data_IF_607499874344
#
_entry.id   IF_607499874344
#
_cell.length_a   1.000
_cell.length_b   1.000
_cell.length_c   1.000
_cell.angle_alpha   90.00
_cell.angle_beta   90.00
_cell.angle_gamma   90.00
#
_symmetry.space_group_name_H-M   'P 1'
#
loop_
_entity.id
_entity.type
_entity.pdbx_description
1 polymer ?
#
# COMPACT_ATOMS: atom_id res chain seq x y z
N UNK A 1 -8.74 -25.68 61.04
CA UNK A 1 -9.43 -25.11 62.35
C UNK A 1 -9.95 -23.63 62.26
N UNK A 2 -11.11 -23.52 61.88
CA UNK A 2 -12.06 -22.45 61.10
C UNK A 2 -12.05 -21.46 62.61
N UNK A 3 -11.64 -20.32 62.32
CA UNK A 3 -12.30 -19.10 63.37
C UNK A 3 -12.95 -18.22 62.61
N UNK A 4 -14.54 -18.41 62.96
CA UNK A 4 -15.26 -17.60 62.04
C UNK A 4 -15.85 -16.47 63.36
N UNK A 5 -15.65 -15.21 62.67
CA UNK A 5 -15.73 -14.25 63.72
C UNK A 5 -17.33 -13.57 62.79
N UNK A 6 -18.20 -13.15 62.96
CA UNK A 6 -19.88 -12.47 62.60
C UNK A 6 -18.88 -10.98 62.95
N UNK A 7 -19.18 -10.16 62.23
CA UNK A 7 -19.46 -8.34 62.06
C UNK A 7 -20.43 -7.96 61.59
N UNK A 8 -21.15 -7.56 62.62
CA UNK A 8 -22.27 -6.96 62.21
C UNK A 8 -22.17 -5.11 62.27
N UNK A 9 -22.90 -4.46 61.24
CA UNK A 9 -22.44 -3.04 60.83
C UNK A 9 -20.96 -2.53 60.29
N UNK A 10 -20.70 -3.19 59.15
CA UNK A 10 -19.61 -2.62 58.30
C UNK A 10 -20.23 -1.38 57.49
N UNK A 11 -19.55 -0.03 58.19
CA UNK A 11 -20.30 1.59 57.41
C UNK A 11 -19.08 1.67 56.18
N UNK A 12 -19.53 1.26 54.69
CA UNK A 12 -18.69 1.76 53.72
C UNK A 12 -18.61 2.94 53.26
N UNK A 13 -18.17 3.93 53.28
CA UNK A 13 -18.36 5.19 52.97
C UNK A 13 -17.20 5.14 51.40
N UNK A 14 -17.73 5.52 50.38
CA UNK A 14 -17.25 5.64 49.01
C UNK A 14 -17.30 7.09 48.65
N UNK A 15 -15.94 7.59 48.59
CA UNK A 15 -16.06 8.80 48.04
C UNK A 15 -15.34 8.70 46.65
N UNK A 16 -16.50 8.97 45.72
CA UNK A 16 -16.84 9.04 44.42
C UNK A 16 -17.62 8.33 43.73
N UNK A 17 -18.76 8.79 42.39
CA UNK A 17 -19.81 8.13 42.20
C UNK A 17 -19.46 6.96 41.86
N UNK A 18 -20.38 6.00 42.38
CA UNK A 18 -20.28 4.28 41.63
C UNK A 18 -21.61 4.91 41.37
N UNK A 19 -21.73 3.79 39.88
CA UNK A 19 -23.46 3.57 39.70
C UNK A 19 -23.54 1.80 39.95
N UNK A 20 -24.07 1.52 41.14
CA UNK A 20 -24.68 -0.09 41.25
C UNK A 20 -25.71 -0.07 40.27
N UNK A 21 -25.82 -1.15 39.20
CA UNK A 21 -27.28 -1.72 38.84
C UNK A 21 -27.65 -3.01 39.21
N UNK A 22 -28.11 -3.02 40.58
CA UNK A 22 -29.06 -3.63 41.08
C UNK A 22 -29.71 -3.01 42.16
N UNK A 23 -30.93 -3.42 41.99
CA UNK A 23 -31.60 -2.20 43.33
C UNK A 23 -32.21 -3.10 44.71
N UNK A 24 -32.01 -4.47 44.37
CA UNK A 24 -31.79 -5.29 46.02
C UNK A 24 -30.70 -6.31 46.07
N UNK A 25 -29.78 -6.08 47.30
CA UNK A 25 -29.24 -7.36 47.59
C UNK A 25 -29.55 -8.08 48.74
N UNK A 26 -30.04 -9.12 48.76
CA UNK A 26 -30.50 -9.87 49.73
C UNK A 26 -29.64 -10.76 50.14
N UNK A 27 -29.81 -10.68 51.71
CA UNK A 27 -29.18 -11.06 53.00
C UNK A 27 -29.32 -12.58 53.39
N UNK A 28 -28.29 -13.44 52.20
CA UNK A 28 -27.95 -14.53 52.93
C UNK A 28 -26.79 -15.08 51.55
N UNK A 29 -25.55 -14.93 52.28
CA UNK A 29 -24.54 -15.40 52.07
C UNK A 29 -23.39 -14.60 52.21
N UNK A 30 -22.54 -15.43 53.31
CA UNK A 30 -21.19 -14.64 54.12
C UNK A 30 -20.19 -13.63 53.08
N UNK A 31 -20.18 -13.45 52.08
CA UNK A 31 -19.49 -12.89 51.46
C UNK A 31 -19.57 -11.42 50.68
N UNK A 32 -18.63 -10.37 50.99
CA UNK A 32 -19.16 -9.09 50.10
C UNK A 32 -18.19 -9.01 49.64
N UNK A 33 -18.03 -9.54 47.64
CA UNK A 33 -16.73 -9.29 46.57
C UNK A 33 -16.90 -7.74 46.22
N UNK A 34 -16.21 -6.97 46.83
CA UNK A 34 -15.85 -5.69 46.05
C UNK A 34 -14.68 -5.72 44.94
N UNK A 35 -15.44 -5.87 43.74
CA UNK A 35 -14.03 -5.96 42.45
C UNK A 35 -13.75 -4.68 41.72
N UNK A 36 -12.52 -4.02 42.18
CA UNK A 36 -12.21 -2.77 41.47
C UNK A 36 -10.98 -2.98 40.46
N UNK A 37 -11.95 -2.55 39.46
CA UNK A 37 -11.08 -2.44 38.18
C UNK A 37 -9.78 -1.77 37.82
N UNK A 38 -9.41 -0.68 38.52
CA UNK A 38 -8.23 -0.29 38.59
C UNK A 38 -7.35 -0.32 40.01
N UNK A 39 -6.41 -0.21 39.94
CA UNK A 39 -5.11 -0.21 40.84
C UNK A 39 -4.80 0.53 42.43
N UNK A 40 -6.13 1.09 42.74
CA UNK A 40 -6.02 1.94 43.35
C UNK A 40 -6.99 1.85 44.54
N UNK A 41 -7.12 0.49 45.18
CA UNK A 41 -8.02 0.55 46.55
C UNK A 41 -7.52 0.61 48.03
N UNK A 42 -7.50 1.69 48.45
CA UNK A 42 -6.85 1.81 49.32
C UNK A 42 -8.32 1.82 50.77
N UNK A 43 -7.88 0.91 52.18
CA UNK A 43 -8.61 0.66 53.18
C UNK A 43 -8.19 0.87 54.30
N UNK A 44 -8.79 1.77 55.00
CA UNK A 44 -8.07 1.80 56.46
C UNK A 44 -9.26 1.55 57.18
N UNK A 45 -8.41 0.65 58.04
CA UNK A 45 -9.24 -0.01 59.31
C UNK A 45 -8.95 0.38 60.62
N UNK A 46 -9.45 0.54 61.68
CA UNK A 46 -8.91 0.89 63.17
C UNK A 46 -8.47 -0.23 64.07
N UNK A 47 -8.87 -1.88 63.31
CA UNK A 47 -8.30 -3.30 63.14
C UNK A 47 -7.31 -3.85 62.58
N UNK A 48 -6.39 -4.21 62.88
CA UNK A 48 -5.52 -5.26 62.29
C UNK A 48 -6.48 -6.52 61.42
N UNK A 49 -6.45 -5.96 60.22
CA UNK A 49 -6.64 -6.33 58.59
C UNK A 49 -5.78 -7.17 57.90
N UNK A 50 -6.45 -8.45 57.64
CA UNK A 50 -5.32 -9.49 57.32
C UNK A 50 -5.43 -9.43 55.19
N UNK A 51 -4.88 -8.92 54.85
CA UNK A 51 -4.71 -8.93 53.86
C UNK A 51 -4.08 -10.52 52.81
N UNK A 52 -4.95 -11.09 52.62
CA UNK A 52 -4.96 -12.89 52.22
C UNK A 52 -4.88 -12.67 50.78
N UNK A 53 -4.67 -12.89 49.48
CA UNK A 53 -4.51 -13.00 48.21
C UNK A 53 -3.45 -12.42 47.25
N UNK A 54 -2.03 -11.89 47.86
CA UNK A 54 -0.77 -12.01 47.62
C UNK A 54 0.03 -12.68 47.43
N UNK A 55 0.62 -13.51 46.81
CA UNK A 55 1.38 -14.57 47.19
C UNK A 55 1.50 -15.86 46.19
N UNK A 56 2.53 -15.95 45.27
CA UNK A 56 2.84 -16.84 44.84
C UNK A 56 2.59 -18.09 44.51
N UNK A 57 2.18 -18.78 43.48
CA UNK A 57 2.45 -20.29 43.23
C UNK A 57 1.04 -20.69 42.16
N UNK A 58 0.44 -19.74 41.81
CA UNK A 58 -0.68 -20.02 40.41
C UNK A 58 0.70 -19.61 39.23
N UNK A 59 0.91 -20.26 38.31
CA UNK A 59 1.73 -20.12 36.91
C UNK A 59 0.95 -18.95 36.77
N UNK A 60 1.89 -17.89 36.53
CA UNK A 60 1.23 -16.51 35.82
C UNK A 60 0.78 -17.03 34.58
N UNK A 61 -1.13 -16.66 34.39
CA UNK A 61 -1.58 -16.47 33.47
C UNK A 61 -0.51 -16.69 32.25
N UNK A 62 -0.38 -17.84 31.53
CA UNK A 62 1.26 -17.44 30.48
C UNK A 62 0.72 -16.04 29.33
N UNK A 63 1.66 -15.37 29.72
CA UNK A 63 1.62 -14.34 28.73
C UNK A 63 1.77 -14.48 27.22
N UNK A 64 0.67 -14.44 26.85
CA UNK A 64 0.17 -14.55 25.41
C UNK A 64 1.23 -14.37 24.47
N UNK A 65 2.56 -15.32 24.58
CA UNK A 65 3.12 -14.67 24.08
C UNK A 65 3.45 -14.77 22.23
N UNK A 66 3.84 -14.13 21.31
CA UNK A 66 3.46 -13.60 19.91
C UNK A 66 4.60 -14.41 19.26
N UNK A 67 4.57 -15.47 18.80
CA UNK A 67 5.59 -16.16 17.90
C UNK A 67 5.23 -16.05 16.65
N UNK A 68 6.67 -15.25 15.80
CA UNK A 68 6.72 -15.34 14.54
C UNK A 68 6.48 -16.78 13.84
N UNK A 69 6.10 -17.35 12.99
CA UNK A 69 5.36 -18.88 12.23
C UNK A 69 5.77 -18.52 10.94
N UNK A 70 5.79 -17.78 10.28
CA UNK A 70 6.04 -17.37 8.77
C UNK A 70 6.15 -16.23 8.08
N UNK A 71 6.99 -15.76 7.70
CA UNK A 71 7.56 -14.59 6.44
C UNK A 71 7.72 -14.72 5.05
N UNK A 72 7.49 -14.11 4.22
CA UNK A 72 7.46 -14.14 2.74
C UNK A 72 6.98 -13.09 1.84
N UNK A 73 6.84 -13.20 0.78
CA UNK A 73 6.29 -12.41 -0.13
C UNK A 73 5.18 -12.98 -0.26
N UNK A 74 3.93 -12.00 -0.99
CA UNK A 74 2.87 -12.34 -1.96
C UNK A 74 2.94 -11.41 -3.21
N UNK A 75 2.34 -11.70 -4.16
CA UNK A 75 2.26 -11.07 -5.04
C UNK A 75 0.91 -10.74 -5.90
N UNK A 76 0.95 -9.57 -6.56
CA UNK A 76 -0.27 -9.06 -7.12
C UNK A 76 0.02 -8.77 -8.88
N UNK A 77 -0.67 -9.25 -9.94
CA UNK A 77 0.03 -8.85 -11.11
C UNK A 77 0.84 -9.88 -11.71
N UNK A 78 1.29 -9.49 -12.88
CA UNK A 78 2.07 -10.40 -13.75
C UNK A 78 3.09 -9.51 -14.57
N UNK A 79 4.64 -9.46 -14.12
CA UNK A 79 5.68 -9.35 -14.99
C UNK A 79 6.49 -10.61 -15.66
N UNK A 80 7.59 -9.71 -16.26
CA UNK A 80 9.01 -10.88 -16.31
C UNK A 80 10.01 -10.48 -16.17
N UNK A 81 11.09 -10.94 -16.68
CA UNK A 81 12.92 -10.81 -15.74
C UNK A 81 13.16 -10.97 -17.53
N UNK A 82 13.47 -9.49 -18.16
CA UNK A 82 14.05 -9.57 -19.44
C UNK A 82 15.61 -9.09 -19.51
N UNK A 83 16.84 -9.60 -19.24
CA UNK A 83 18.02 -8.80 -19.20
C UNK A 83 18.11 -7.91 -18.68
N UNK A 84 17.61 -8.12 -17.41
CA UNK A 84 17.89 -7.18 -16.13
C UNK A 84 16.50 -6.31 -16.01
N UNK A 85 15.55 -6.39 -17.13
CA UNK A 85 14.54 -5.44 -17.26
C UNK A 85 13.36 -5.89 -16.40
N UNK A 86 12.54 -4.90 -15.48
CA UNK A 86 11.47 -5.90 -15.26
C UNK A 86 10.04 -5.42 -16.13
N UNK A 87 9.44 -6.29 -16.60
CA UNK A 87 8.52 -5.58 -17.96
C UNK A 87 6.96 -6.42 -17.32
N UNK A 88 5.88 -5.15 -17.57
CA UNK A 88 4.82 -5.17 -16.93
C UNK A 88 4.05 -6.66 -18.28
N UNK A 89 3.55 -7.27 -17.62
CA UNK A 89 2.79 -8.57 -19.22
C UNK A 89 1.08 -8.39 -18.56
N UNK A 90 0.29 -8.78 -19.36
CA UNK A 90 -0.85 -9.44 -19.04
C UNK A 90 -1.16 -10.59 -18.37
N UNK A 91 -1.90 -11.43 -18.45
CA UNK A 91 -2.34 -12.49 -17.57
C UNK A 91 -1.97 -13.66 -18.44
N UNK A 92 -1.74 -13.59 -19.91
CA UNK A 92 -1.50 -14.55 -20.81
C UNK A 92 0.24 -14.27 -21.22
N UNK A 93 0.87 -13.45 -20.41
CA UNK A 93 2.07 -13.06 -20.71
C UNK A 93 2.58 -11.95 -21.97
N UNK A 94 1.58 -11.79 -22.34
CA UNK A 94 1.89 -10.57 -23.15
C UNK A 94 2.34 -9.26 -22.90
N UNK A 95 3.37 -8.56 -23.66
CA UNK A 95 3.43 -6.88 -23.09
C UNK A 95 2.59 -6.19 -23.62
N UNK A 96 2.13 -5.15 -22.80
CA UNK A 96 1.54 -3.89 -23.58
C UNK A 96 2.09 -3.89 -24.91
N UNK A 97 1.49 -3.19 -25.81
CA UNK A 97 1.44 -2.83 -26.84
C UNK A 97 2.41 -1.29 -26.36
N UNK A 98 2.78 -1.13 -25.45
CA UNK A 98 3.45 0.06 -25.39
C UNK A 98 5.14 -0.64 -25.95
N UNK A 99 5.37 -1.45 -25.36
CA UNK A 99 6.78 -2.39 -25.27
C UNK A 99 6.90 -3.23 -26.88
N UNK A 100 6.49 -3.14 -27.60
CA UNK A 100 6.39 -3.63 -28.98
C UNK A 100 6.45 -3.30 -30.34
N UNK A 101 5.18 -2.23 -30.25
CA UNK A 101 4.39 -2.24 -31.71
C UNK A 101 4.38 -0.83 -32.01
N UNK A 102 4.67 0.21 -31.42
CA UNK A 102 4.26 1.65 -32.06
C UNK A 102 5.16 2.11 -32.74
N UNK A 103 6.54 1.98 -33.50
CA UNK A 103 6.93 2.89 -34.20
C UNK A 103 6.32 3.64 -35.25
N UNK A 104 6.25 4.57 -35.19
CA UNK A 104 5.46 5.65 -36.67
C UNK A 104 4.05 5.11 -36.97
N UNK A 105 3.18 5.02 -35.75
CA UNK A 105 1.65 4.82 -36.29
C UNK A 105 1.34 5.64 -36.96
N UNK A 106 0.31 4.87 -37.70
CA UNK A 106 -0.88 5.16 -38.78
C UNK A 106 -1.81 5.76 -37.65
N UNK A 107 -2.78 6.86 -38.29
CA UNK A 107 -3.76 7.30 -37.66
C UNK A 107 -5.27 6.72 -37.37
N UNK A 108 -5.40 5.36 -38.28
CA UNK A 108 -6.30 4.55 -37.87
C UNK A 108 -5.76 4.08 -36.63
N UNK A 109 -4.42 3.26 -36.66
CA UNK A 109 -4.34 2.55 -35.74
C UNK A 109 -4.44 3.82 -34.24
N UNK A 110 -4.38 4.95 -34.31
CA UNK A 110 -4.48 5.88 -33.17
C UNK A 110 -5.76 6.00 -32.51
N UNK A 111 -6.63 5.86 -33.63
CA UNK A 111 -8.22 6.05 -33.59
C UNK A 111 -8.52 4.71 -32.45
N UNK A 112 -8.27 3.48 -33.49
CA UNK A 112 -8.84 2.09 -33.10
C UNK A 112 -8.12 1.81 -31.72
N UNK A 113 -7.25 2.64 -30.92
CA UNK A 113 -6.75 2.51 -29.79
C UNK A 113 -7.30 3.48 -28.98
N UNK A 114 -8.33 4.81 -29.19
CA UNK A 114 -9.09 5.47 -28.82
C UNK A 114 -8.34 6.71 -28.31
N UNK A 115 -7.47 7.34 -29.19
CA UNK A 115 -6.67 8.47 -29.10
C UNK A 115 -8.16 9.33 -30.00
N UNK A 116 -8.47 10.54 -29.40
CA UNK A 116 -9.52 11.43 -29.91
C UNK A 116 -9.08 12.05 -31.20
N UNK A 117 -9.83 13.02 -31.50
CA UNK A 117 -9.53 13.78 -33.02
C UNK A 117 -8.58 14.59 -32.63
N UNK A 118 -9.04 14.93 -31.16
CA UNK A 118 -7.64 16.33 -30.54
C UNK A 118 -6.19 15.69 -30.46
N UNK A 119 -6.37 14.38 -30.08
CA UNK A 119 -5.53 14.08 -28.98
C UNK A 119 -4.03 13.61 -30.49
N UNK A 120 -4.77 13.29 -31.68
CA UNK A 120 -4.24 12.85 -32.96
C UNK A 120 -3.70 14.46 -33.96
N UNK A 121 -4.77 15.38 -33.56
CA UNK A 121 -4.11 16.65 -34.23
C UNK A 121 -2.64 17.42 -33.14
N UNK A 122 -2.88 17.15 -31.87
CA UNK A 122 -1.86 17.79 -31.58
C UNK A 122 -0.32 16.56 -32.09
N UNK A 123 -0.88 15.26 -31.98
CA UNK A 123 0.80 14.21 -32.34
C UNK A 123 0.84 15.06 -33.48
N UNK A 124 0.18 15.29 -34.29
CA UNK A 124 0.53 15.17 -36.12
C UNK A 124 1.66 17.18 -36.14
N UNK A 125 0.76 17.90 -35.07
CA UNK A 125 1.48 19.06 -34.90
C UNK A 125 2.89 18.53 -34.39
N UNK A 126 2.87 18.20 -33.18
CA UNK A 126 4.52 18.26 -32.22
C UNK A 126 5.37 17.11 -32.59
N UNK A 127 5.05 15.95 -33.86
CA UNK A 127 6.32 15.17 -34.19
C UNK A 127 7.02 15.49 -35.29
N UNK A 128 7.02 17.25 -35.55
CA UNK A 128 7.66 17.97 -36.84
C UNK A 128 8.37 18.36 -35.77
N UNK A 129 8.66 18.36 -34.84
CA UNK A 129 9.60 19.15 -33.57
C UNK A 129 11.28 18.64 -33.67
N UNK A 130 12.00 19.47 -33.56
CA UNK A 130 13.35 19.14 -33.07
C UNK A 130 13.13 17.74 -31.97
N UNK A 131 14.08 16.82 -31.88
CA UNK A 131 14.56 16.27 -30.29
C UNK A 131 14.72 16.96 -29.28
N UNK A 132 15.50 17.96 -29.21
CA UNK A 132 15.61 18.48 -28.01
C UNK A 132 14.76 19.18 -27.51
N UNK A 133 13.70 20.21 -28.53
CA UNK A 133 12.16 20.44 -28.63
C UNK A 133 11.46 19.85 -27.39
N UNK A 134 11.48 18.26 -28.14
CA UNK A 134 10.69 17.71 -27.25
C UNK A 134 10.79 17.04 -26.00
N UNK A 135 12.58 16.96 -25.63
CA UNK A 135 12.71 16.55 -24.45
C UNK A 135 12.97 17.80 -23.70
N UNK A 136 12.97 19.23 -24.00
CA UNK A 136 12.87 20.27 -22.89
C UNK A 136 11.48 20.14 -22.64
N UNK A 137 10.66 20.03 -23.41
CA UNK A 137 8.72 19.89 -23.23
C UNK A 137 8.26 19.08 -22.31
N UNK A 138 8.83 17.65 -22.85
CA UNK A 138 8.47 16.67 -21.73
C UNK A 138 8.76 16.97 -20.13
N UNK A 139 10.35 17.25 -20.28
CA UNK A 139 10.76 17.83 -18.65
C UNK A 139 9.87 18.62 -18.30
N UNK A 140 9.22 19.67 -18.81
CA UNK A 140 8.80 21.16 -18.01
C UNK A 140 7.53 20.15 -17.97
N UNK A 141 7.26 19.41 -18.61
CA UNK A 141 5.54 19.28 -18.18
C UNK A 141 6.04 18.23 -16.94
N UNK A 142 6.66 17.36 -16.71
CA UNK A 142 6.61 16.36 -15.52
C UNK A 142 7.62 16.93 -14.61
N UNK A 143 8.23 18.39 -14.99
CA UNK A 143 8.72 18.85 -13.55
C UNK A 143 7.24 19.77 -13.03
N UNK A 144 6.88 20.42 -13.96
CA UNK A 144 5.47 20.74 -13.49
C UNK A 144 3.98 20.29 -12.79
N UNK A 145 4.73 19.01 -13.15
CA UNK A 145 3.90 18.00 -12.31
C UNK A 145 3.97 17.46 -10.92
N UNK A 146 5.39 17.69 -10.71
CA UNK A 146 6.38 17.35 -9.50
C UNK A 146 5.55 18.67 -8.55
N UNK A 147 5.87 18.13 -7.11
CA UNK A 147 5.91 18.90 -5.92
C UNK A 147 6.70 19.89 -5.83
N UNK A 148 6.55 20.96 -5.33
CA UNK A 148 7.43 22.23 -5.35
C UNK A 148 8.23 21.92 -3.92
N UNK A 149 7.66 21.04 -2.88
CA UNK A 149 8.12 20.62 -1.72
C UNK A 149 9.25 19.54 -1.80
N UNK A 150 9.27 18.87 -3.29
CA UNK A 150 10.30 18.13 -3.63
C UNK A 150 12.16 18.38 -4.05
N UNK A 151 12.10 19.65 -3.83
CA UNK A 151 13.18 20.20 -4.13
C UNK A 151 12.55 20.92 -5.53
N UNK A 152 12.03 21.45 -5.81
CA UNK A 152 11.17 22.36 -7.29
C UNK A 152 10.84 21.27 -8.35
N UNK A 153 10.89 20.08 -8.55
CA UNK A 153 10.06 18.84 -9.24
C UNK A 153 11.29 18.31 -9.51
N UNK A 154 12.54 17.88 -8.67
CA UNK A 154 13.26 17.01 -8.36
C UNK A 154 12.99 15.79 -9.23
N UNK A 155 11.74 14.98 -8.69
CA UNK A 155 11.26 13.59 -9.51
C UNK A 155 10.81 13.79 -10.86
N UNK A 156 9.90 14.65 -11.13
CA UNK A 156 10.20 14.96 -12.81
C UNK A 156 11.25 14.92 -13.66
N UNK A 157 12.10 16.03 -12.82
CA UNK A 157 13.56 15.69 -13.40
C UNK A 157 13.92 14.15 -13.79
N UNK A 158 14.05 13.30 -12.52
CA UNK A 158 14.88 12.22 -12.52
C UNK A 158 14.51 11.40 -13.40
N UNK A 159 12.53 11.15 -12.92
CA UNK A 159 12.57 10.39 -14.32
C UNK A 159 12.10 10.87 -16.04
N UNK A 160 12.23 12.01 -16.23
CA UNK A 160 12.21 13.10 -17.71
C UNK A 160 13.69 12.23 -17.65
N UNK A 161 14.79 12.44 -17.14
CA UNK A 161 16.25 12.39 -17.55
C UNK A 161 16.34 10.49 -17.75
N UNK A 162 15.48 9.46 -16.85
CA UNK A 162 15.61 8.69 -16.90
C UNK A 162 15.02 7.60 -18.35
N UNK A 163 14.28 8.64 -18.66
CA UNK A 163 13.25 8.52 -19.74
C UNK A 163 14.32 8.24 -21.35
N UNK A 164 14.83 9.83 -21.20
CA UNK A 164 16.30 9.94 -21.97
C UNK A 164 17.19 8.67 -22.22
N UNK A 165 17.70 8.55 -21.16
CA UNK A 165 19.30 7.68 -20.92
C UNK A 165 19.12 6.61 -20.84
N UNK A 166 17.84 6.28 -19.62
CA UNK A 166 18.08 5.13 -19.02
C UNK A 166 17.55 3.47 -19.65
N UNK A 167 17.33 3.64 -21.48
CA UNK A 167 17.58 2.36 -22.08
C UNK A 167 16.66 1.58 -21.47
N UNK A 168 15.24 1.78 -21.08
CA UNK A 168 14.18 0.97 -20.60
C UNK A 168 13.83 0.35 -19.49
N UNK A 169 15.56 0.59 -18.52
CA UNK A 169 15.84 -0.26 -17.12
C UNK A 169 14.76 0.36 -16.07
N UNK A 170 14.08 -0.11 -15.15
CA UNK A 170 13.63 0.27 -13.86
C UNK A 170 13.87 1.49 -13.20
N UNK A 171 12.88 2.23 -13.21
CA UNK A 171 12.81 3.22 -12.33
C UNK A 171 12.57 2.83 -11.00
N UNK A 172 12.74 3.42 -9.97
CA UNK A 172 12.62 3.30 -8.59
C UNK A 172 13.08 4.60 -7.82
N UNK A 173 11.31 5.22 -7.40
CA UNK A 173 11.12 5.89 -6.15
C UNK A 173 11.48 5.08 -4.87
N UNK A 174 12.80 5.19 -4.22
CA UNK A 174 13.12 4.71 -2.96
C UNK A 174 11.98 5.02 -1.99
N UNK A 175 12.22 3.71 -0.88
CA UNK A 175 11.45 4.47 0.23
C UNK A 175 11.97 5.67 1.10
N UNK A 176 10.50 6.73 1.50
CA UNK A 176 11.15 7.82 2.11
C UNK A 176 11.40 9.18 1.01
N UNK A 177 10.83 8.50 -0.82
CA UNK A 177 10.89 9.36 -1.48
C UNK A 177 9.31 10.06 -1.43
N UNK A 178 9.53 11.29 -2.06
CA UNK A 178 7.94 11.86 -2.02
C UNK A 178 6.48 11.03 -2.40
N UNK A 179 6.57 10.48 -3.82
CA UNK A 179 5.92 9.56 -4.03
C UNK A 179 5.47 8.57 -3.10
N UNK A 180 6.52 7.98 -2.49
CA UNK A 180 6.28 6.89 -1.80
C UNK A 180 5.40 7.12 -0.22
N UNK A 181 6.39 8.41 0.11
CA UNK A 181 5.39 8.70 1.36
C UNK A 181 4.23 9.05 1.01
N UNK A 182 3.82 9.70 -0.30
CA UNK A 182 2.23 10.20 -0.37
C UNK A 182 1.12 9.22 -0.49
N UNK A 183 2.10 7.86 -1.02
CA UNK A 183 1.20 6.68 -1.39
C UNK A 183 0.88 6.10 0.36
N UNK A 184 2.00 6.52 1.10
CA UNK A 184 2.43 5.37 2.46
C UNK A 184 1.04 6.18 3.38
N UNK A 185 0.75 7.65 3.43
CA UNK A 185 0.20 8.58 4.13
C UNK A 185 -1.14 8.25 3.37
N UNK A 186 -1.40 7.94 2.25
CA UNK A 186 -2.82 8.01 1.89
C UNK A 186 -3.72 7.28 2.55
N UNK A 187 -5.14 7.20 3.04
CA UNK A 187 -5.98 6.67 3.32
C UNK A 187 -6.56 5.41 2.48
N UNK A 188 -6.44 5.49 0.94
CA UNK A 188 -6.52 3.82 0.29
C UNK A 188 -5.52 3.07 0.37
N UNK A 189 -4.08 3.49 0.70
CA UNK A 189 -3.21 2.50 1.07
C UNK A 189 -3.30 2.01 2.28
N UNK A 190 -3.81 2.85 3.73
CA UNK A 190 -2.97 2.26 5.27
C UNK A 190 -4.79 1.65 5.43
N UNK A 191 -5.90 2.25 4.85
CA UNK A 191 -7.34 1.92 5.21
C UNK A 191 -7.82 0.75 4.75
N UNK A 192 -7.91 0.64 3.27
CA UNK A 192 -8.51 0.04 2.84
C UNK A 192 -7.51 -1.08 1.76
N UNK A 193 -5.96 -0.52 1.39
CA UNK A 193 -5.47 -1.51 0.98
C UNK A 193 -4.41 -3.01 1.90
N UNK A 194 -3.77 -2.07 3.00
CA UNK A 194 -3.04 -2.91 4.08
C UNK A 194 -3.78 -3.26 4.91
N UNK A 195 -4.70 -3.13 5.48
CA UNK A 195 -6.49 -3.90 6.34
C UNK A 195 -6.61 -4.79 5.11
N UNK A 196 -6.48 -4.74 3.80
CA UNK A 196 -7.32 -5.71 3.17
C UNK A 196 -6.26 -6.69 3.08
N UNK A 197 -5.30 -6.17 3.00
CA UNK A 197 -3.98 -7.55 2.61
C UNK A 197 -3.66 -8.50 4.03
N UNK A 198 -3.92 -7.71 4.81
CA UNK A 198 -3.69 -8.31 6.25
C UNK A 198 -4.45 -8.93 6.62
N UNK A 199 -5.92 -9.06 6.33
CA UNK A 199 -7.24 -9.52 6.70
C UNK A 199 -7.39 -10.89 5.47
N UNK A 200 -7.01 -10.59 4.12
CA UNK A 200 -6.38 -11.83 3.33
C UNK A 200 -5.49 -12.85 3.79
N UNK A 201 -4.27 -12.16 4.26
CA UNK A 201 -3.29 -13.29 4.35
C UNK A 201 -3.40 -14.07 5.37
N UNK A 202 -4.67 -13.32 6.59
CA UNK A 202 -4.94 -14.07 7.76
C UNK A 202 -6.02 -15.12 7.33
N UNK A 203 -6.90 -14.98 6.73
CA UNK A 203 -7.96 -15.82 6.12
C UNK A 203 -7.26 -16.53 5.35
N UNK A 204 -6.22 -17.15 4.34
CA UNK A 204 -5.60 -17.46 3.88
C UNK A 204 -5.04 -19.12 4.94
N UNK A 205 -4.35 -18.06 5.44
CA UNK A 205 -3.39 -19.43 6.62
C UNK A 205 -4.44 -19.63 7.77
N UNK A 206 -5.48 -19.44 8.36
CA UNK A 206 -6.99 -20.27 8.87
C UNK A 206 -7.47 -21.08 7.79
N UNK A 207 -7.46 -21.13 7.05
CA UNK A 207 -7.77 -22.31 6.00
C UNK A 207 -7.02 -22.60 5.27
N UNK A 208 -5.58 -22.59 5.19
CA UNK A 208 -4.46 -23.52 4.77
C UNK A 208 -3.61 -23.58 5.72
N UNK A 209 -2.79 -23.07 6.51
CA UNK A 209 -2.13 -23.20 6.58
C UNK A 209 -0.81 -23.09 6.57
N UNK A 210 -0.89 -22.13 5.11
CA UNK A 210 0.04 -21.66 4.88
C UNK A 210 -0.74 -20.78 4.03
N UNK A 211 0.33 -19.37 3.82
CA UNK A 211 -0.03 -18.37 2.82
C UNK A 211 0.74 -19.02 1.40
N UNK A 212 2.08 -19.06 1.17
CA UNK A 212 2.97 -19.17 0.03
C UNK A 212 3.32 -21.20 0.41
N UNK A 213 2.63 -21.79 -1.08
CA UNK A 213 2.56 -23.36 -0.55
C UNK A 213 4.24 -23.85 -0.49
N UNK A 214 5.19 -22.47 -1.41
CA UNK A 214 6.57 -23.41 -1.06
C UNK A 214 6.74 -21.39 -1.68
N UNK A 215 8.73 -21.32 -1.51
CA UNK A 215 9.27 -20.04 -1.91
C UNK A 215 8.95 -20.00 -3.53
N UNK A 216 9.05 -21.29 -4.10
CA UNK A 216 8.93 -21.20 -5.31
C UNK A 216 7.13 -21.11 -6.32
N UNK A 217 6.22 -21.04 -5.08
CA UNK A 217 4.98 -20.46 -5.71
C UNK A 217 4.19 -19.90 -4.78
N UNK A 218 4.76 -18.27 -4.77
CA UNK A 218 4.27 -17.34 -4.25
C UNK A 218 3.00 -17.02 -4.48
N UNK A 219 2.07 -16.90 -3.32
CA UNK A 219 0.70 -16.54 -3.38
C UNK A 219 0.35 -15.10 -4.11
N UNK A 220 -0.78 -15.18 -5.04
CA UNK A 220 -1.25 -14.42 -5.73
C UNK A 220 -2.16 -13.68 -5.23
N UNK A 221 -2.21 -12.60 -4.26
CA UNK A 221 -3.37 -11.58 -3.41
C UNK A 221 -4.48 -11.42 -4.65
N UNK A 222 -5.66 -11.37 -4.03
CA UNK A 222 -6.95 -10.65 -4.26
C UNK A 222 -7.55 -9.13 -4.38
N UNK A 223 -6.77 -9.00 -3.05
CA UNK A 223 -7.12 -7.19 -2.73
C UNK A 223 -6.46 -6.48 -3.67
N UNK A 224 -7.50 -5.34 -3.43
CA UNK A 224 -7.57 -4.57 -4.67
C UNK A 224 -6.51 -3.42 -4.45
N UNK A 225 -5.81 -3.00 -5.87
CA UNK A 225 -4.13 -2.19 -5.43
C UNK A 225 -4.76 -0.91 -5.48
N UNK A 226 -4.60 0.38 -4.79
CA UNK A 226 -4.57 1.72 -5.00
C UNK A 226 -4.80 2.04 -6.14
N UNK A 227 -5.76 3.18 -6.13
CA UNK A 227 -5.71 3.38 -7.48
C UNK A 227 -5.74 5.55 -7.30
N UNK A 228 -4.46 5.71 -8.17
CA UNK A 228 -4.46 7.33 -8.17
C UNK A 228 -4.72 7.90 -9.41
N UNK A 229 -5.82 8.45 -10.15
CA UNK A 229 -5.96 8.97 -11.45
C UNK A 229 -5.27 10.10 -11.78
N UNK A 230 -5.05 9.89 -12.97
CA UNK A 230 -4.29 10.71 -13.91
C UNK A 230 -4.55 12.20 -13.36
N UNK A 231 -5.96 12.80 -13.27
CA UNK A 231 -6.52 13.96 -13.31
C UNK A 231 -6.28 14.46 -11.41
N UNK A 232 -5.54 13.42 -10.40
CA UNK A 232 -5.04 13.97 -9.18
C UNK A 232 -3.87 14.40 -9.47
N UNK A 233 -3.51 13.70 -9.97
CA UNK A 233 -1.72 14.00 -10.74
C UNK A 233 -1.37 15.64 -11.10
N UNK A 234 -3.26 16.12 -12.12
CA UNK A 234 -2.72 17.69 -12.77
C UNK A 234 -2.64 18.33 -11.28
N UNK A 235 -2.86 18.59 -10.21
CA UNK A 235 -3.04 19.32 -9.47
C UNK A 235 -1.51 18.90 -8.43
N UNK A 236 -0.63 20.20 -8.41
CA UNK A 236 0.85 19.57 -8.28
C UNK A 236 0.33 19.56 -6.30
N UNK A 237 -0.35 20.01 -6.36
CA UNK A 237 -0.15 20.66 -4.15
C UNK A 237 -1.31 19.29 -3.69
N UNK A 238 -1.67 18.13 -4.39
CA UNK A 238 -2.42 17.25 -4.11
C UNK A 238 -1.58 15.66 -3.98
N UNK A 239 -1.40 15.44 -4.85
CA UNK A 239 -0.76 13.92 -5.14
C UNK A 239 0.67 13.89 -6.66
N UNK A 240 1.94 13.90 -6.58
CA UNK A 240 2.19 13.97 -7.76
C UNK A 240 2.23 12.39 -8.34
N UNK A 241 2.13 11.52 -7.28
CA UNK A 241 2.16 9.54 -7.75
C UNK A 241 1.34 9.74 -8.93
N UNK A 242 0.12 10.44 -8.39
CA UNK A 242 -1.13 10.49 -9.45
C UNK A 242 -0.05 10.65 -11.39
N UNK A 243 1.03 11.33 -11.23
CA UNK A 243 1.42 12.19 -12.50
C UNK A 243 2.82 10.67 -13.13
N UNK A 244 3.21 10.16 -12.19
CA UNK A 244 4.37 9.02 -12.33
C UNK A 244 3.36 7.69 -12.50
N UNK A 245 2.60 6.99 -11.66
CA UNK A 245 1.77 6.23 -11.74
C UNK A 245 0.33 6.44 -11.97
N UNK A 246 -0.46 5.96 -13.56
CA UNK A 246 -1.98 6.01 -13.75
C UNK A 246 -2.69 5.24 -12.91
N UNK A 247 -1.94 3.90 -12.76
CA UNK A 247 -2.79 2.97 -12.34
C UNK A 247 -1.58 1.58 -11.92
N UNK A 248 -1.38 1.56 -10.55
CA UNK A 248 -0.72 0.66 -10.13
C UNK A 248 -1.29 -0.83 -11.28
N UNK A 249 -0.06 -1.36 -11.60
CA UNK A 249 0.14 -2.70 -12.08
C UNK A 249 0.23 -4.09 -11.15
N UNK A 250 0.93 -4.25 -10.91
CA UNK A 250 1.88 -5.01 -10.06
C UNK A 250 1.90 -4.59 -8.75
N UNK A 251 2.13 -5.53 -7.32
CA UNK A 251 2.29 -5.17 -6.50
C UNK A 251 3.51 -6.15 -5.44
N UNK A 252 3.91 -6.41 -5.10
CA UNK A 252 5.24 -7.00 -4.31
C UNK A 252 5.11 -6.50 -2.49
N UNK A 253 4.78 -7.68 -1.73
CA UNK A 253 4.69 -7.18 0.10
C UNK A 253 5.15 -8.45 0.39
N UNK A 254 6.25 -7.94 1.09
CA UNK A 254 6.21 -8.99 2.28
C UNK A 254 5.40 -8.27 3.15
N UNK A 255 5.89 -9.73 4.28
CA UNK A 255 4.68 -10.10 5.65
C UNK A 255 5.31 -11.06 6.68
N UNK A 256 4.96 -10.50 7.80
CA UNK A 256 5.68 -11.69 8.67
C UNK A 256 3.90 -11.82 9.41
N UNK A 257 4.11 -13.34 10.19
CA UNK A 257 2.69 -13.74 10.41
C UNK A 257 3.10 -14.35 11.60
N UNK A 258 2.33 -14.15 12.98
CA UNK A 258 2.51 -14.05 13.89
C UNK A 258 1.51 -15.05 14.68
N UNK A 259 1.71 -16.24 15.33
CA UNK A 259 0.29 -16.54 15.91
C UNK A 259 0.86 -16.63 17.85
N UNK A 260 -0.44 -16.14 18.60
CA UNK A 260 -0.34 -15.94 19.91
C UNK A 260 -0.28 -17.23 20.28
N UNK A 261 0.12 -17.53 21.90
CA UNK A 261 0.59 -18.86 22.14
C UNK A 261 -0.82 -19.45 22.85
N UNK A 262 -1.49 -18.37 23.55
CA UNK A 262 -2.58 -19.32 24.51
C UNK A 262 -3.67 -18.50 23.71
N UNK A 263 -4.20 -17.09 23.22
CA UNK A 263 -5.29 -17.11 22.31
C UNK A 263 -5.75 -17.77 20.93
N UNK A 264 -4.16 -18.42 20.34
CA UNK A 264 -4.53 -18.76 19.39
C UNK A 264 -4.64 -17.49 17.78
N UNK A 265 -4.49 -16.78 18.60
CA UNK A 265 -4.63 -15.19 17.84
C UNK A 265 -3.94 -15.16 16.81
N UNK A 266 -4.10 -14.99 15.41
CA UNK A 266 -3.20 -14.97 14.30
C UNK A 266 -3.10 -13.37 13.81
N UNK A 267 -1.90 -12.53 13.76
CA UNK A 267 -1.59 -11.61 13.34
C UNK A 267 -0.55 -11.17 12.05
N UNK A 268 -0.88 -10.54 11.02
CA UNK A 268 0.04 -10.22 9.75
C UNK A 268 0.17 -9.04 10.10
N UNK A 269 2.01 -8.72 9.75
CA UNK A 269 2.16 -7.64 9.55
C UNK A 269 2.88 -7.33 7.58
N UNK A 270 2.39 -6.61 7.20
CA UNK A 270 2.95 -6.17 6.13
C UNK A 270 4.26 -5.45 6.67
N UNK A 271 5.31 -5.08 6.02
CA UNK A 271 6.82 -4.16 6.36
C UNK A 271 6.99 -3.81 5.42
N UNK A 272 7.23 -4.45 4.42
CA UNK A 272 7.37 -3.40 2.65
C UNK A 272 6.73 -4.14 1.75
N UNK A 273 6.12 -2.89 0.95
CA UNK A 273 5.52 -3.12 -0.37
C UNK A 273 6.22 -2.42 -1.25
N UNK A 274 6.33 -2.94 -2.56
CA UNK A 274 6.65 -2.59 -4.00
C UNK A 274 5.46 -2.35 -4.79
N UNK A 275 5.08 -1.58 -4.95
CA UNK A 275 4.34 -1.05 -5.99
C UNK A 275 4.86 -1.01 -7.67
N UNK A 276 4.27 -1.46 -8.86
CA UNK A 276 4.81 -1.67 -10.27
C UNK A 276 3.32 -1.36 -11.14
N UNK A 277 4.12 -0.42 -11.95
CA UNK A 277 3.57 0.08 -13.06
C UNK A 277 4.38 0.23 -14.17
N UNK A 278 4.14 0.63 -15.67
CA UNK A 278 4.46 1.26 -16.83
C UNK A 278 4.62 2.63 -16.93
N UNK A 279 5.96 3.03 -17.26
CA UNK A 279 6.01 4.78 -17.43
C UNK A 279 5.97 4.59 -18.77
N UNK A 280 6.31 5.34 -19.32
CA UNK A 280 6.13 5.75 -21.26
C UNK A 280 4.40 5.66 -21.88
N UNK A 281 4.23 6.00 -22.68
CA UNK A 281 3.31 6.35 -23.85
C UNK A 281 2.71 5.04 -24.25
N UNK A 282 1.20 4.43 -23.57
CA UNK A 282 0.69 3.45 -24.18
C UNK A 282 -0.38 4.08 -25.38
N UNK A 283 -0.46 2.84 -25.65
CA UNK A 283 -1.29 2.51 -26.41
C UNK A 283 -2.86 2.51 -25.80
N UNK A 284 -3.24 1.50 -25.38
CA UNK A 284 -4.05 1.70 -24.19
C UNK A 284 -4.70 2.51 -23.02
N UNK A 285 -3.75 3.40 -22.78
CA UNK A 285 -3.61 4.98 -22.56
C UNK A 285 -4.84 5.58 -23.33
N UNK A 286 -5.79 5.47 -24.45
CA UNK A 286 -7.27 5.68 -25.00
C UNK A 286 -8.11 4.96 -24.51
N UNK A 287 -7.55 3.69 -24.06
CA UNK A 287 -8.92 2.79 -23.81
C UNK A 287 -9.26 1.77 -24.71
N UNK A 288 -7.97 1.25 -25.08
CA UNK A 288 -8.69 -0.17 -26.36
C UNK A 288 -9.14 -1.11 -25.34
N UNK A 289 -9.92 -1.63 -25.60
CA UNK A 289 -11.34 -2.82 -25.12
C UNK A 289 -11.64 -2.50 -23.34
N UNK A 290 -12.22 -1.41 -23.74
CA UNK A 290 -13.29 -0.49 -22.56
C UNK A 290 -12.71 -0.51 -21.39
N UNK A 291 -11.41 -0.50 -21.13
CA UNK A 291 -10.50 -0.43 -20.11
C UNK A 291 -9.89 1.36 -19.97
N UNK A 292 -10.71 2.10 -19.59
CA UNK A 292 -9.87 3.65 -19.57
C UNK A 292 -8.87 3.86 -18.35
N UNK A 293 -7.57 3.68 -19.13
CA UNK A 293 -6.43 4.67 -18.53
C UNK A 293 -6.53 5.94 -19.06
N UNK A 294 -5.90 6.82 -18.70
CA UNK A 294 -6.57 8.40 -19.41
C UNK A 294 -5.18 8.51 -19.93
N UNK A 295 -5.36 9.21 -21.37
CA UNK A 295 -4.05 10.02 -21.66
C UNK A 295 -3.60 11.50 -20.73
N UNK A 296 -2.38 11.61 -20.01
CA UNK A 296 -1.99 12.66 -19.47
C UNK A 296 -1.96 13.84 -20.34
N UNK A 297 -3.19 14.67 -20.22
CA UNK A 297 -2.79 15.84 -21.16
C UNK A 297 -1.48 16.42 -20.61
N UNK A 298 -0.64 16.85 -21.93
CA UNK A 298 0.81 17.65 -21.65
C UNK A 298 1.19 16.64 -22.24
N UNK A 299 1.68 15.20 -22.08
CA UNK A 299 2.61 14.25 -22.58
C UNK A 299 3.04 13.45 -24.12
N UNK A 300 1.92 14.83 -24.94
CA UNK A 300 2.42 14.55 -26.41
C UNK A 300 4.08 14.62 -26.84
N UNK A 301 4.85 14.91 -25.86
CA UNK A 301 6.47 15.19 -26.18
C UNK A 301 6.72 13.75 -26.07
N UNK A 302 6.72 12.71 -24.91
CA UNK A 302 6.74 11.74 -24.64
C UNK A 302 6.10 10.78 -25.68
N UNK A 303 5.04 11.10 -25.84
CA UNK A 303 4.27 9.76 -27.26
C UNK A 303 5.55 10.50 -28.35
N UNK A 304 5.79 11.08 -28.80
CA UNK A 304 6.28 11.74 -29.94
C UNK A 304 8.21 11.06 -29.96
N UNK A 305 8.62 11.14 -28.87
CA UNK A 305 10.01 10.91 -28.38
C UNK A 305 9.98 9.63 -28.62
N UNK A 306 8.72 8.44 -27.92
CA UNK A 306 8.74 7.40 -27.82
C UNK A 306 8.32 6.34 -29.42
N UNK A 307 7.71 7.29 -30.07
CA UNK A 307 7.44 6.67 -31.45
C UNK A 307 7.43 7.11 -32.85
N UNK A 308 7.39 8.19 -32.78
CA UNK A 308 8.52 8.91 -33.47
C UNK A 308 10.04 9.01 -33.92
N UNK A 309 10.16 9.81 -32.70
CA UNK A 309 12.16 10.18 -32.85
C UNK A 309 12.86 8.59 -32.27
N UNK A 310 12.10 7.48 -31.97
CA UNK A 310 13.12 5.99 -31.74
C UNK A 310 13.02 4.99 -32.77
N UNK A 311 11.79 5.63 -34.23
CA UNK A 311 11.74 4.57 -35.03
C UNK A 311 13.39 4.12 -35.54
N UNK A 312 14.31 4.88 -35.91
CA UNK A 312 15.51 4.99 -35.98
C UNK A 312 16.54 4.43 -35.19
N UNK A 313 16.30 4.20 -33.61
CA UNK A 313 17.39 3.71 -32.96
C UNK A 313 16.15 3.53 -31.71
N UNK A 314 16.10 1.92 -31.67
CA UNK A 314 14.73 1.53 -30.66
C UNK A 314 15.56 1.20 -29.44
N UNK A 315 16.78 1.50 -29.02
CA UNK A 315 17.36 1.69 -27.47
C UNK A 315 17.10 3.32 -26.88
N UNK A 316 16.36 4.25 -27.81
CA UNK A 316 16.27 5.45 -26.92
C UNK A 316 14.67 5.12 -26.46
N UNK A 317 14.66 6.19 -25.32
CA UNK A 317 12.82 6.25 -24.99
C UNK A 317 12.15 5.27 -24.85
N UNK A 318 12.68 3.88 -24.68
CA UNK A 318 11.50 2.84 -24.34
C UNK A 318 11.18 2.71 -23.10
N UNK A 319 10.20 2.73 -23.32
CA UNK A 319 8.91 2.17 -21.60
C UNK A 319 9.73 1.50 -20.62
N UNK A 320 9.57 2.19 -19.23
CA UNK A 320 10.29 1.16 -18.47
C UNK A 320 9.26 0.63 -17.26
N UNK A 321 9.39 0.32 -16.37
CA UNK A 321 8.63 -0.61 -14.73
C UNK A 321 9.29 1.12 -13.77
N UNK A 322 8.30 1.82 -13.51
CA UNK A 322 8.09 2.67 -12.68
C UNK A 322 7.98 1.58 -11.15
N UNK A 323 8.93 1.57 -10.29
CA UNK A 323 9.04 0.64 -9.09
C UNK A 323 8.90 2.04 -7.88
N UNK A 324 7.40 1.33 -7.03
CA UNK A 324 7.51 2.75 -5.84
C UNK A 324 8.01 1.70 -4.50
N UNK A 325 8.45 1.98 -3.92
CA UNK A 325 8.52 0.95 -2.74
C UNK A 325 8.30 1.75 -1.33
N UNK A 326 8.33 1.10 -0.48
CA UNK A 326 7.37 1.42 0.60
C UNK A 326 7.89 0.37 1.85
N UNK A 327 8.38 1.34 2.68
CA UNK A 327 8.68 0.41 4.06
C UNK A 327 7.63 1.30 5.42
N UNK A 328 7.40 0.46 6.15
CA UNK A 328 6.15 0.00 6.79
C UNK A 328 6.44 0.15 8.51
#
# INVERSE_FOLDING_TARGET
>A
MAIVKKADNINIQVANNYTSLSKVSHEKSGEVIIEATKQNLELTSQKRAILQGLGNGGQADPEDKKILVDRGVVNKGYWINENGKTIMVNRQGNRGYDCLYGDAPSEEVMKANGMTKYDIFNVNLTKSYPEAYLETELKATLVGFSDIEDGFGKNGRSIANHFFTGQGQPFTFAAGSNPSNEVKDSDRFKTAFITGLQAELEKRYKEKKFISESPTKIYQFSTKLPYYSAEEGINPWVNEIATFVGGIQGCIASYKLYEYQVSKKVEVKIDRVSFLDTFGAGWEDGGAKGMKKQWIPGLVAMFCLQHFKNAADKSKYQPFTVVIDIDL
#
